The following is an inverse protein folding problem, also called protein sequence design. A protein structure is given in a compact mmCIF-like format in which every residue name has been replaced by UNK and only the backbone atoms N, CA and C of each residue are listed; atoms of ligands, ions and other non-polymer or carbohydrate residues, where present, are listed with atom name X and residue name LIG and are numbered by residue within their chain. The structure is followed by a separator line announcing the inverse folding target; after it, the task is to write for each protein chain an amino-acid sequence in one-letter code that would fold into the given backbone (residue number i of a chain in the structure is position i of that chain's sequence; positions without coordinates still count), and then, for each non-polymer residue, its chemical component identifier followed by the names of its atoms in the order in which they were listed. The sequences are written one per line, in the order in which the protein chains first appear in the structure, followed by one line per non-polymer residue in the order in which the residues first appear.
data_IF_663228753382
#
_entry.id   IF_663228753382
#
_cell.length_a   1.000
_cell.length_b   1.000
_cell.length_c   1.000
_cell.angle_alpha   90.00
_cell.angle_beta   90.00
_cell.angle_gamma   90.00
#
_symmetry.space_group_name_H-M   'P 1'
#
loop_
_entity.id
_entity.type
_entity.pdbx_description
1 polymer ?
#
# COMPACT_ATOMS: atom_id res chain seq x y z
N UNK A 1 12.25 24.84 -6.75
CA UNK A 1 12.09 24.15 -5.40
C UNK A 1 10.73 23.50 -6.04
N UNK A 2 10.86 22.66 -6.32
CA UNK A 2 9.70 21.89 -6.64
C UNK A 2 9.87 20.35 -6.94
N UNK A 3 8.77 19.28 -6.05
CA UNK A 3 8.90 18.01 -6.90
C UNK A 3 10.06 17.13 -6.06
N UNK A 4 11.10 17.90 -5.17
CA UNK A 4 11.83 16.80 -4.44
C UNK A 4 11.29 16.88 -3.40
N UNK A 5 10.26 17.01 -2.68
CA UNK A 5 9.82 16.74 -1.15
C UNK A 5 8.13 16.11 -1.99
N UNK A 6 7.73 15.56 -2.83
CA UNK A 6 7.12 14.73 -3.31
C UNK A 6 7.10 13.39 -3.21
N UNK A 7 8.34 12.90 -4.06
CA UNK A 7 8.87 11.60 -3.93
C UNK A 7 9.41 11.21 -2.77
N UNK A 8 9.75 12.01 -1.72
CA UNK A 8 10.07 11.52 -0.70
C UNK A 8 8.80 11.26 0.31
N UNK A 9 8.13 11.77 0.03
CA UNK A 9 6.80 11.55 1.01
C UNK A 9 5.96 10.85 0.15
N UNK A 10 6.23 9.89 -0.95
CA UNK A 10 5.55 9.21 -1.33
C UNK A 10 6.45 8.28 -1.26
N UNK A 11 7.57 7.70 -0.90
CA UNK A 11 8.29 6.90 -0.34
C UNK A 11 8.12 6.52 0.95
N UNK A 12 8.09 7.39 1.71
CA UNK A 12 7.61 7.54 3.15
C UNK A 12 5.98 6.58 3.36
N UNK A 13 5.35 7.21 2.65
CA UNK A 13 3.74 6.97 2.60
C UNK A 13 4.04 5.09 2.45
N UNK A 14 4.65 4.70 1.48
CA UNK A 14 4.47 3.80 0.89
C UNK A 14 5.59 2.61 2.29
N UNK A 15 6.32 3.09 2.46
CA UNK A 15 7.12 2.10 3.71
C UNK A 15 6.45 2.19 5.23
N UNK A 16 5.62 3.01 5.27
CA UNK A 16 4.53 3.26 6.58
C UNK A 16 3.46 2.12 5.99
N UNK A 17 2.95 2.42 4.87
CA UNK A 17 1.71 1.25 4.25
C UNK A 17 2.44 -0.10 4.42
N UNK A 18 3.62 -0.28 4.20
CA UNK A 18 3.83 -1.57 3.93
C UNK A 18 4.43 -1.99 5.22
N UNK A 19 4.47 -1.61 6.69
CA UNK A 19 5.05 -1.80 7.40
C UNK A 19 3.74 -1.92 8.49
N UNK A 20 2.86 -1.27 8.48
CA UNK A 20 1.33 -1.47 8.65
C UNK A 20 0.74 -2.53 8.31
N UNK A 21 1.11 -3.14 7.06
CA UNK A 21 -0.17 -4.27 6.09
C UNK A 21 0.96 -5.13 6.75
N UNK A 22 2.04 -5.36 6.85
CA UNK A 22 2.85 -6.57 7.80
C UNK A 22 2.49 -6.85 8.86
N UNK A 23 2.33 -5.48 9.94
CA UNK A 23 1.94 -5.90 11.25
C UNK A 23 -0.19 -6.63 11.57
N UNK A 24 -0.37 -5.64 10.23
CA UNK A 24 -1.69 -6.76 10.23
C UNK A 24 -1.59 -7.96 9.76
N UNK A 25 -0.58 -8.19 8.61
CA UNK A 25 -1.03 -10.27 8.45
C UNK A 25 -0.63 -10.65 9.80
N UNK A 26 0.27 -10.12 10.57
CA UNK A 26 1.02 -11.07 11.62
C UNK A 26 -0.69 -11.09 13.21
N UNK A 27 -1.50 -10.33 12.63
CA UNK A 27 -2.30 -10.29 13.80
C UNK A 27 -3.31 -11.63 13.34
N UNK A 28 -3.53 -11.76 12.48
CA UNK A 28 -4.60 -12.54 12.36
C UNK A 28 -6.06 -12.53 12.79
N UNK A 29 -6.37 -11.32 11.52
CA UNK A 29 -7.85 -10.84 12.00
C UNK A 29 -8.79 -11.79 12.15
N UNK A 30 -8.71 -12.98 11.58
CA UNK A 30 -9.65 -14.02 11.81
C UNK A 30 -9.67 -14.95 12.39
N UNK A 31 -8.51 -14.79 13.57
CA UNK A 31 -8.75 -16.10 14.62
C UNK A 31 -9.60 -15.57 15.61
N UNK A 32 -10.34 -14.04 15.69
CA UNK A 32 -11.52 -13.97 17.02
C UNK A 32 -12.83 -14.39 16.20
N UNK A 33 -13.11 -14.56 15.00
CA UNK A 33 -14.32 -15.08 14.65
C UNK A 33 -14.69 -16.60 14.77
N UNK A 34 -13.52 -17.02 14.87
CA UNK A 34 -13.35 -18.63 14.99
C UNK A 34 -14.30 -18.69 16.08
N UNK A 35 -13.78 -18.37 17.26
CA UNK A 35 -14.16 -18.08 18.36
C UNK A 35 -15.71 -18.68 18.58
N UNK A 36 -16.05 -17.44 17.78
CA UNK A 36 -18.06 -17.06 17.78
C UNK A 36 -18.35 -18.76 17.49
N UNK A 37 -18.28 -19.33 15.93
CA UNK A 37 -18.63 -20.52 15.81
C UNK A 37 -18.57 -21.65 17.06
N UNK A 38 -17.43 -21.83 17.52
CA UNK A 38 -17.48 -22.79 18.49
C UNK A 38 -18.19 -22.97 19.94
N UNK A 39 -18.34 -21.13 20.21
CA UNK A 39 -18.75 -20.70 21.55
C UNK A 39 -20.09 -21.00 21.48
N UNK A 40 -21.09 -21.01 19.80
CA UNK A 40 -22.20 -21.17 19.99
C UNK A 40 -22.72 -22.85 19.08
N UNK A 41 -22.55 -24.17 19.75
CA UNK A 41 -22.58 -24.91 19.04
C UNK A 41 -24.44 -25.70 18.76
N UNK A 42 -24.45 -25.64 17.65
CA UNK A 42 -26.06 -26.62 17.19
C UNK A 42 -26.98 -25.09 17.18
N UNK A 43 -26.82 -23.81 17.50
CA UNK A 43 -27.85 -22.77 17.53
C UNK A 43 -27.71 -22.73 15.80
N UNK A 44 -28.84 -21.70 15.56
CA UNK A 44 -28.99 -21.04 13.76
C UNK A 44 -28.14 -20.11 13.58
N UNK A 45 -27.45 -19.62 14.74
CA UNK A 45 -26.41 -18.67 14.60
C UNK A 45 -25.18 -19.21 14.16
N UNK A 46 -24.66 -20.49 14.42
CA UNK A 46 -23.77 -21.61 14.45
C UNK A 46 -23.22 -20.83 12.88
N UNK A 47 -24.25 -21.21 11.49
CA UNK A 47 -23.75 -21.19 10.32
C UNK A 47 -23.69 -19.71 9.87
N UNK A 48 -24.50 -19.20 10.80
CA UNK A 48 -24.09 -17.38 10.62
C UNK A 48 -22.61 -17.18 10.61
N UNK A 49 -22.31 -17.81 11.80
CA UNK A 49 -21.32 -17.33 12.08
C UNK A 49 -19.97 -18.09 12.04
N UNK A 50 -20.06 -18.79 11.23
CA UNK A 50 -19.01 -19.67 10.44
C UNK A 50 -18.99 -18.89 9.06
N UNK A 51 -20.09 -18.55 8.13
CA UNK A 51 -20.31 -17.69 6.97
C UNK A 51 -20.04 -16.25 7.26
N UNK A 52 -20.57 -15.43 8.43
CA UNK A 52 -19.57 -14.09 9.01
C UNK A 52 -17.94 -14.45 8.84
N UNK A 53 -17.32 -15.33 9.50
CA UNK A 53 -15.97 -16.15 9.95
C UNK A 53 -15.00 -15.77 8.33
N UNK A 54 -15.90 -16.77 7.76
CA UNK A 54 -14.89 -16.65 6.12
C UNK A 54 -15.71 -15.95 5.03
N UNK A 55 -16.49 -14.75 5.58
CA UNK A 55 -16.53 -13.44 4.48
C UNK A 55 -15.35 -12.87 5.25
N UNK A 56 -15.50 -12.77 6.51
CA UNK A 56 -14.69 -11.59 6.96
C UNK A 56 -13.08 -12.49 6.85
N UNK A 57 -12.16 -13.38 7.08
CA UNK A 57 -10.87 -14.06 6.52
C UNK A 57 -10.79 -13.47 4.95
N UNK A 58 -11.87 -13.62 4.06
CA UNK A 58 -11.76 -13.09 2.62
C UNK A 58 -11.44 -12.01 2.36
N UNK A 59 -12.57 -10.97 3.31
CA UNK A 59 -12.84 -9.60 3.16
C UNK A 59 -11.26 -8.87 3.10
N UNK A 60 -10.81 -9.94 4.48
CA UNK A 60 -9.17 -8.93 5.39
C UNK A 60 -8.40 -9.51 4.26
N UNK A 61 -8.38 -10.62 3.93
CA UNK A 61 -7.03 -10.85 3.34
C UNK A 61 -7.18 -9.91 1.87
N UNK A 62 -8.39 -9.72 0.97
CA UNK A 62 -8.21 -8.87 -0.18
C UNK A 62 -7.86 -7.76 0.00
N UNK A 63 -8.80 -6.91 1.59
CA UNK A 63 -8.06 -5.80 1.76
C UNK A 63 -6.60 -5.68 1.59
N UNK A 64 -5.49 -6.01 2.91
CA UNK A 64 -4.54 -6.34 2.55
C UNK A 64 -3.59 -6.70 1.70
N UNK A 65 -3.76 -7.46 0.43
CA UNK A 65 -3.25 -7.48 -0.80
C UNK A 65 -3.83 -6.32 -1.41
N UNK A 66 -4.70 -5.49 -1.38
CA UNK A 66 -4.75 -4.24 -1.82
C UNK A 66 -4.12 -3.21 -1.17
N UNK A 67 -4.26 -3.17 0.17
CA UNK A 67 -3.05 -2.03 0.77
C UNK A 67 -1.70 -2.39 0.59
N UNK A 68 -0.83 -3.40 0.28
CA UNK A 68 -0.16 -3.38 -0.11
C UNK A 68 0.85 -3.49 -1.97
N UNK A 69 -0.01 -3.97 -2.15
CA UNK A 69 -0.09 -2.97 -3.92
C UNK A 69 -0.08 -1.69 -3.91
N UNK A 70 -1.41 -0.92 -3.23
CA UNK A 70 -1.28 0.38 -2.60
C UNK A 70 0.22 1.19 -2.70
N UNK A 71 0.81 0.28 -1.63
CA UNK A 71 2.14 0.67 -0.73
C UNK A 71 3.14 0.74 -2.06
N UNK A 72 3.09 -0.34 -2.52
CA UNK A 72 3.89 -0.63 -3.93
C UNK A 72 3.66 0.28 -5.05
N UNK A 73 2.80 0.99 -5.06
CA UNK A 73 2.14 1.69 -6.03
C UNK A 73 2.59 3.33 -6.16
N UNK A 74 2.63 3.31 -4.80
CA UNK A 74 3.47 4.55 -4.52
C UNK A 74 4.95 4.79 -4.59
N UNK A 75 5.65 3.49 -4.14
CA UNK A 75 7.19 3.45 -4.11
C UNK A 75 7.58 3.80 -5.67
N UNK A 76 6.55 3.16 -6.99
CA UNK A 76 6.80 3.65 -8.41
C UNK A 76 6.25 4.69 -8.83
N UNK A 77 5.62 5.20 -8.11
CA UNK A 77 5.38 6.76 -8.39
C UNK A 77 6.06 7.74 -8.26
N UNK A 78 6.86 7.29 -6.99
CA UNK A 78 8.05 7.80 -6.59
C UNK A 78 9.37 7.98 -7.42
N UNK A 79 9.75 6.72 -7.37
CA UNK A 79 10.72 6.67 -8.98
C UNK A 79 10.34 7.26 -10.14
N UNK A 80 9.24 7.00 -10.54
CA UNK A 80 8.58 7.72 -12.07
C UNK A 80 8.97 9.26 -11.84
N UNK A 81 8.70 10.02 -10.84
CA UNK A 81 8.80 11.49 -10.34
C UNK A 81 10.54 11.88 -10.60
N UNK A 82 11.03 10.86 -9.90
CA UNK A 82 12.41 10.95 -9.36
C UNK A 82 13.42 11.10 -11.51
N UNK A 83 12.83 10.00 -11.56
CA UNK A 83 13.32 9.97 -13.20
C UNK A 83 12.92 10.88 -14.22
N UNK A 84 11.48 11.49 -14.24
CA UNK A 84 10.99 12.74 -14.68
C UNK A 84 11.81 13.68 -14.41
N UNK A 85 11.81 14.23 -13.16
CA UNK A 85 13.28 15.55 -12.87
C UNK A 85 14.36 15.34 -13.53
N UNK A 86 15.14 14.22 -13.61
CA UNK A 86 16.55 13.93 -13.81
C UNK A 86 16.38 14.59 -15.29
N UNK A 87 15.42 13.95 -16.31
CA UNK A 87 15.04 14.25 -17.70
C UNK A 87 14.93 15.29 -18.04
N UNK A 88 14.46 15.98 -17.11
CA UNK A 88 14.16 17.40 -17.37
C UNK A 88 15.40 18.32 -16.85
N UNK A 89 16.12 18.07 -15.95
CA UNK A 89 17.37 18.66 -15.36
C UNK A 89 18.43 18.31 -16.95
N UNK A 90 18.70 17.14 -17.25
CA UNK A 90 19.18 17.13 -18.43
C UNK A 90 19.22 17.58 -19.55
N UNK A 91 17.61 17.71 -20.06
CA UNK A 91 17.29 18.38 -21.14
C UNK A 91 17.58 20.25 -20.70
N UNK A 92 17.63 20.63 -19.44
CA UNK A 92 17.58 22.03 -19.34
C UNK A 92 18.71 22.54 -19.08
N UNK A 93 20.14 21.41 -18.77
CA UNK A 93 21.25 21.70 -18.70
C UNK A 93 21.77 21.71 -20.20
N UNK A 94 21.54 21.05 -21.32
CA UNK A 94 21.59 20.91 -22.79
C UNK A 94 21.17 22.28 -23.39
N UNK A 95 19.88 22.85 -22.71
CA UNK A 95 19.33 23.85 -23.34
C UNK A 95 20.00 25.30 -23.26
N UNK A 96 20.90 24.98 -22.42
CA UNK A 96 21.60 26.35 -21.33
C UNK A 96 22.86 26.08 -22.10
N UNK A 97 23.25 24.99 -22.32
CA UNK A 97 24.68 25.02 -23.51
C UNK A 97 24.73 25.38 -24.69
N UNK A 98 23.30 24.79 -24.80
CA UNK A 98 23.10 25.27 -26.85
C UNK A 98 22.83 27.45 -26.38
N UNK A 99 23.03 27.63 -25.58
CA UNK A 99 22.06 29.21 -25.47
C UNK A 99 23.41 30.43 -24.73
N UNK A 100 24.58 29.60 -24.01
CA UNK A 100 25.62 30.14 -24.01
C UNK A 100 26.65 31.05 -24.85
N UNK A 101 27.04 32.02 -24.38
CA UNK A 101 27.87 32.74 -25.66
C UNK A 101 28.93 32.11 -26.00
N UNK A 102 29.49 32.55 -26.94
CA UNK A 102 30.31 32.17 -28.08
C UNK A 102 31.43 32.37 -27.67
#
# INVERSE_FOLDING_TARGET
MGFRTVPDALRAAGRTGGDAVGQLHGADCGQPTSGVATAVPGGRAAGAAASFSDGWGRTFSQWCGDAERYSGDLGTAAENYQRGDQAAATSAEDAGRLRGPR
#
